data_IF_518929137869
#
_entry.id   IF_518929137869
#
_cell.length_a   1.000
_cell.length_b   1.000
_cell.length_c   1.000
_cell.angle_alpha   90.00
_cell.angle_beta   90.00
_cell.angle_gamma   90.00
#
_symmetry.space_group_name_H-M   'P 1'
#
loop_
_entity.id
_entity.type
_entity.pdbx_description
1 polymer ?
#
# COMPACT_ATOMS: atom_id res chain seq x y z
N UNK A 1 -11.24 0.57 0.41
CA UNK A 1 -10.58 0.11 -0.57
C UNK A 1 -10.22 -0.64 -1.35
N UNK A 2 -11.58 -1.36 -1.77
CA UNK A 2 -11.34 -1.82 -3.57
C UNK A 2 -10.67 -1.29 -4.43
N UNK A 3 -11.18 -0.14 -4.77
CA UNK A 3 -10.96 1.25 -5.83
C UNK A 3 -9.27 1.28 -5.74
N UNK A 4 -8.47 1.78 -4.52
CA UNK A 4 -7.45 2.00 -4.63
C UNK A 4 -6.32 1.03 -4.67
N UNK A 5 -7.07 -0.69 -4.68
CA UNK A 5 -5.74 -1.60 -5.10
C UNK A 5 -6.00 -1.35 -6.09
N UNK A 6 -7.22 -1.45 -6.63
CA UNK A 6 -7.26 -1.78 -8.33
C UNK A 6 -6.66 -0.66 -9.00
N UNK A 7 -6.45 0.38 -8.55
CA UNK A 7 -5.34 1.41 -9.35
C UNK A 7 -4.01 1.05 -9.01
N UNK A 8 -3.28 0.39 -7.57
CA UNK A 8 -2.49 0.27 -7.59
C UNK A 8 -1.92 -0.94 -7.98
N UNK A 9 -2.73 -1.91 -8.29
CA UNK A 9 -2.38 -2.91 -9.88
C UNK A 9 -2.62 -2.20 -11.02
N UNK A 10 -3.07 -1.76 -11.52
CA UNK A 10 -3.50 -0.89 -12.56
C UNK A 10 -2.27 -0.24 -13.25
N UNK A 11 -1.63 0.42 -12.17
CA UNK A 11 -0.55 1.64 -12.37
C UNK A 11 0.77 0.80 -11.93
N UNK A 12 1.04 -0.81 -12.10
CA UNK A 12 1.78 -1.42 -11.75
C UNK A 12 3.09 -0.68 -10.25
N UNK A 13 2.24 -0.19 -9.21
CA UNK A 13 2.77 0.64 -8.31
C UNK A 13 3.55 -0.53 -7.46
N UNK A 14 4.76 0.04 -7.00
CA UNK A 14 5.78 -1.10 -6.09
C UNK A 14 5.10 -0.35 -4.78
N UNK A 15 4.88 0.27 -4.10
CA UNK A 15 3.85 0.54 -2.98
C UNK A 15 2.74 0.86 -3.13
N UNK A 16 1.78 1.13 -2.32
CA UNK A 16 1.01 1.58 -1.66
C UNK A 16 0.73 2.20 -0.68
N UNK A 17 1.56 3.55 -0.36
CA UNK A 17 1.07 3.96 1.32
C UNK A 17 0.40 4.80 1.70
N UNK A 18 -0.02 4.35 2.84
CA UNK A 18 -2.00 4.77 3.32
C UNK A 18 -1.42 4.78 4.95
N UNK A 19 -2.37 6.02 5.55
CA UNK A 19 -2.26 5.82 6.81
C UNK A 19 -3.97 5.40 7.50
N UNK A 20 -4.26 3.96 6.69
CA UNK A 20 -5.59 3.62 7.33
C UNK A 20 -4.73 2.93 8.44
N UNK A 21 -5.79 3.31 9.71
CA UNK A 21 -5.34 2.90 10.86
C UNK A 21 -6.57 1.57 10.94
N UNK A 22 -7.69 1.79 10.00
CA UNK A 22 -8.92 0.39 10.33
C UNK A 22 -7.97 -0.89 10.04
N UNK A 23 -8.37 -2.00 10.11
CA UNK A 23 -8.05 -3.48 9.63
C UNK A 23 -8.41 -3.40 7.95
N UNK A 24 -8.34 -2.72 7.26
CA UNK A 24 -8.47 -2.92 5.92
C UNK A 24 -7.61 -2.96 4.97
N UNK A 25 -6.44 -1.84 5.20
CA UNK A 25 -5.53 -2.04 3.98
C UNK A 25 -3.89 -2.66 4.06
N UNK A 26 -3.61 -1.85 5.57
CA UNK A 26 -2.73 -2.26 5.89
C UNK A 26 -2.42 -3.69 6.65
N UNK A 27 -3.40 -4.36 7.53
CA UNK A 27 -3.42 -5.78 7.83
C UNK A 27 -3.20 -6.67 6.53
N UNK A 28 -3.80 -6.15 5.29
CA UNK A 28 -3.02 -6.72 4.44
C UNK A 28 -2.01 -7.08 3.55
N UNK A 29 -1.23 -6.35 3.70
CA UNK A 29 0.36 -6.01 3.83
C UNK A 29 0.59 -5.93 1.99
N UNK A 30 0.47 -6.38 1.55
CA UNK A 30 0.68 -6.42 -0.28
C UNK A 30 -0.55 -6.74 -0.94
N UNK A 31 -0.52 -6.36 -2.43
CA UNK A 31 -1.34 -7.12 -3.16
C UNK A 31 -0.73 -7.31 -4.55
N UNK A 32 -0.32 -8.60 -5.05
CA UNK A 32 0.08 -8.96 -5.99
C UNK A 32 1.86 -8.34 -5.65
N UNK A 33 2.63 -7.41 -6.24
CA UNK A 33 3.99 -7.12 -5.88
C UNK A 33 3.94 -5.83 -5.62
N UNK A 34 2.27 -5.48 -5.37
CA UNK A 34 2.45 -3.57 -4.35
C UNK A 34 2.49 -3.80 -2.99
N UNK A 35 3.22 -3.11 -1.95
CA UNK A 35 3.49 -3.71 -1.24
C UNK A 35 2.61 -2.24 -0.50
N UNK A 36 1.43 -2.58 0.74
CA UNK A 36 0.87 -1.50 1.54
C UNK A 36 1.68 -1.12 2.58
N UNK A 37 2.05 -0.17 2.80
CA UNK A 37 3.03 0.69 3.95
C UNK A 37 1.92 1.53 4.28
N UNK A 38 2.64 1.88 5.65
CA UNK A 38 2.36 3.12 6.07
C UNK A 38 3.67 4.64 5.97
N UNK A 39 2.94 5.62 5.74
CA UNK A 39 4.08 6.89 5.19
C UNK A 39 5.54 6.67 5.53
N UNK A 40 5.64 6.32 6.96
CA UNK A 40 6.88 6.53 8.50
C UNK A 40 7.95 4.59 7.83
N UNK A 41 7.22 3.82 7.09
CA UNK A 41 7.71 2.91 6.69
C UNK A 41 8.41 3.29 5.03
N UNK A 42 7.59 3.39 4.33
CA UNK A 42 8.08 4.17 3.34
C UNK A 42 8.78 4.89 3.09
N UNK A 43 9.13 5.74 3.93
CA UNK A 43 10.42 6.88 4.12
C UNK A 43 11.46 5.87 4.58
N UNK A 44 11.44 4.92 5.43
CA UNK A 44 12.50 4.21 5.76
C UNK A 44 13.11 3.49 5.20
N UNK A 45 12.47 2.66 3.63
CA UNK A 45 12.52 1.81 2.97
C UNK A 45 12.93 2.14 1.45
N UNK A 46 12.51 3.17 1.45
CA UNK A 46 12.37 3.81 -0.39
C UNK A 46 13.09 5.18 -0.09
N UNK A 47 13.29 5.91 0.86
CA UNK A 47 14.11 7.14 0.13
C UNK A 47 15.52 6.81 0.91
#
# INVERSE_FOLDING_TARGET
>A
DGFLLAMAVAGEADYLVTGDRRAGLLQRGSIGRTRIVTPATFCAEAL
#
